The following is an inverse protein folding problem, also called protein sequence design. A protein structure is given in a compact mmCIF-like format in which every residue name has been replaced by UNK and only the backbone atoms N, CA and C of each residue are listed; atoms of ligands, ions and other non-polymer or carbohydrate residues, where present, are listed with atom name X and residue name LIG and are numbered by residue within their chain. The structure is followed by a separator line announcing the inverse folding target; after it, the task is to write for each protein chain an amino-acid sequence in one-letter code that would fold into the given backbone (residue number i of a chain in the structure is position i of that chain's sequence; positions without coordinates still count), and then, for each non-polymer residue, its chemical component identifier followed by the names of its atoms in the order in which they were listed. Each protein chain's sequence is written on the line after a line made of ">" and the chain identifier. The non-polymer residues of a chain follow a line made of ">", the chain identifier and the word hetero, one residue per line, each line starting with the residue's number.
data_IF_522157422640
#
_entry.id   IF_522157422640
#
_cell.length_a   1.000
_cell.length_b   1.000
_cell.length_c   1.000
_cell.angle_alpha   90.00
_cell.angle_beta   90.00
_cell.angle_gamma   90.00
#
_symmetry.space_group_name_H-M   'P 1'
#
loop_
_entity.id
_entity.type
_entity.pdbx_description
1 polymer ?
#
# COMPACT_ATOMS: atom_id res chain seq x y z
N UNK A 1 36.73 31.05 20.75
CA UNK A 1 36.35 30.70 19.89
C UNK A 1 36.50 32.09 19.01
N UNK A 2 37.30 32.59 18.06
CA UNK A 2 36.58 33.11 17.70
C UNK A 2 36.39 33.44 16.23
N UNK A 3 35.66 34.18 15.38
CA UNK A 3 35.75 34.27 13.79
C UNK A 3 34.79 33.20 12.84
N UNK A 4 33.25 33.70 13.19
CA UNK A 4 32.75 33.50 12.23
C UNK A 4 32.65 34.62 11.16
N UNK A 5 33.37 34.46 9.54
CA UNK A 5 33.34 35.13 8.91
C UNK A 5 31.82 35.87 8.22
N UNK A 6 31.89 37.17 8.44
CA UNK A 6 30.43 37.73 7.93
C UNK A 6 30.19 37.68 6.70
N UNK A 7 28.58 37.26 6.41
CA UNK A 7 28.07 38.01 5.14
C UNK A 7 28.45 37.52 3.97
N UNK A 8 28.66 36.69 3.57
CA UNK A 8 28.45 35.50 2.48
C UNK A 8 27.79 34.37 2.87
N UNK A 9 26.15 35.06 2.31
CA UNK A 9 24.87 34.09 1.78
C UNK A 9 25.42 33.94 0.39
N UNK A 10 25.60 32.66 -0.31
CA UNK A 10 25.59 32.26 -1.25
C UNK A 10 24.53 32.15 -2.07
N UNK A 11 23.04 32.08 -1.49
CA UNK A 11 21.77 31.70 -1.44
C UNK A 11 21.26 33.24 -1.32
N UNK A 12 20.30 33.80 -2.87
CA UNK A 12 19.10 34.19 -2.89
C UNK A 12 18.18 33.80 -2.03
N UNK A 13 17.81 34.28 -0.46
CA UNK A 13 16.22 33.69 0.27
C UNK A 13 15.63 34.74 -0.16
N UNK A 14 14.61 33.75 -1.12
CA UNK A 14 13.26 34.21 -0.86
C UNK A 14 12.18 33.59 -0.09
N UNK A 15 11.64 35.21 1.02
CA UNK A 15 10.42 34.65 2.09
C UNK A 15 9.47 34.25 1.87
N UNK A 16 8.83 33.65 0.21
CA UNK A 16 7.99 33.12 -0.06
C UNK A 16 7.85 31.81 -0.48
N UNK A 17 9.17 31.49 -0.59
CA UNK A 17 9.97 29.87 -0.72
C UNK A 17 10.08 29.59 0.89
N UNK A 18 10.53 30.18 1.66
CA UNK A 18 10.83 29.60 3.01
C UNK A 18 9.65 29.44 3.65
N UNK A 19 8.85 30.62 3.48
CA UNK A 19 7.26 30.32 4.26
C UNK A 19 6.39 28.65 3.11
N UNK A 20 6.54 28.90 1.88
CA UNK A 20 6.05 27.41 1.82
C UNK A 20 6.66 26.46 2.22
N UNK A 21 8.05 26.48 2.24
CA UNK A 21 8.60 24.78 2.76
C UNK A 21 8.17 25.09 4.64
N UNK A 22 8.28 25.87 5.13
CA UNK A 22 7.95 26.25 6.60
C UNK A 22 6.55 25.48 6.73
N UNK A 23 5.54 26.04 5.88
CA UNK A 23 4.42 25.60 6.23
C UNK A 23 3.78 24.24 5.67
N UNK A 24 4.56 23.39 4.91
CA UNK A 24 4.51 22.20 4.48
C UNK A 24 5.11 21.39 5.36
N UNK A 25 6.49 21.99 5.75
CA UNK A 25 7.48 21.04 6.98
C UNK A 25 6.59 20.59 8.58
N UNK A 26 5.45 22.02 8.63
CA UNK A 26 4.87 22.03 9.95
C UNK A 26 3.30 21.46 9.70
N UNK A 27 3.02 20.94 9.02
CA UNK A 27 1.88 20.70 8.60
C UNK A 27 0.58 20.10 9.71
N UNK A 28 1.58 18.92 10.30
CA UNK A 28 1.27 18.09 12.13
C UNK A 28 0.92 19.23 13.23
N UNK A 29 1.37 20.20 13.36
CA UNK A 29 1.10 21.28 14.74
C UNK A 29 -0.59 21.75 13.88
N UNK A 30 -1.12 22.14 12.76
CA UNK A 30 -2.22 22.57 12.11
C UNK A 30 -3.27 21.42 11.74
N UNK A 31 -2.83 20.12 11.74
CA UNK A 31 -3.39 19.23 11.57
C UNK A 31 -4.57 19.24 12.42
N UNK A 32 -5.81 18.82 11.82
CA UNK A 32 -7.08 18.50 12.32
C UNK A 32 -8.36 17.78 11.95
N UNK A 33 -9.02 16.54 12.42
CA UNK A 33 -9.83 15.68 12.37
C UNK A 33 -10.94 16.09 11.72
N UNK A 34 -11.26 16.23 10.60
CA UNK A 34 -12.09 17.11 9.81
C UNK A 34 -13.27 15.59 9.38
N UNK A 35 -14.00 15.31 9.48
CA UNK A 35 -15.00 14.24 8.63
C UNK A 35 -14.68 14.04 7.31
N UNK A 36 -13.71 14.63 6.51
CA UNK A 36 -13.26 15.14 5.31
C UNK A 36 -11.63 14.15 5.17
N UNK A 37 -10.96 14.28 6.41
CA UNK A 37 -9.16 14.04 6.30
C UNK A 37 -9.78 12.65 7.16
N UNK A 38 -10.40 12.47 8.33
CA UNK A 38 -10.68 10.91 8.71
C UNK A 38 -11.19 10.02 7.75
N UNK A 39 -12.10 10.70 7.07
CA UNK A 39 -12.82 9.33 5.95
C UNK A 39 -11.39 9.32 5.15
N UNK A 40 -10.64 10.21 4.37
CA UNK A 40 -9.18 9.85 3.94
C UNK A 40 -8.55 8.83 4.29
N UNK A 41 -7.87 9.05 5.74
CA UNK A 41 -7.27 8.61 6.58
C UNK A 41 -7.82 6.84 6.88
N UNK A 42 -9.15 6.66 6.80
CA UNK A 42 -9.78 5.39 7.28
C UNK A 42 -9.36 4.74 5.70
N UNK A 43 -9.91 5.28 4.75
CA UNK A 43 -10.26 4.86 3.63
C UNK A 43 -8.99 4.31 3.13
N UNK A 44 -8.22 4.98 3.12
CA UNK A 44 -6.46 4.69 2.67
C UNK A 44 -5.08 4.27 3.67
N UNK A 45 -5.81 4.42 4.95
CA UNK A 45 -4.77 3.68 5.77
C UNK A 45 -5.05 2.69 6.85
N UNK A 46 -6.08 2.24 6.41
CA UNK A 46 -7.19 1.27 7.23
C UNK A 46 -8.09 0.32 6.38
N UNK A 47 -9.20 0.85 5.35
CA UNK A 47 -9.71 0.32 4.60
C UNK A 47 -9.22 -0.69 3.52
N UNK A 48 -8.16 0.12 2.35
CA UNK A 48 -7.63 -0.71 1.55
C UNK A 48 -6.38 -1.57 1.97
N UNK A 49 -5.27 -1.18 2.71
CA UNK A 49 -4.59 -2.22 3.36
C UNK A 49 -5.49 -3.52 4.09
N UNK A 50 -6.20 -2.99 4.58
CA UNK A 50 -6.58 -4.45 5.19
C UNK A 50 -7.91 -5.48 4.55
N UNK A 51 -8.33 -4.62 3.22
CA UNK A 51 -8.77 -5.77 2.36
C UNK A 51 -7.55 -5.97 1.18
N UNK A 52 -6.61 -5.75 1.44
CA UNK A 52 -5.13 -6.32 0.88
C UNK A 52 -4.94 -7.15 1.40
N UNK A 53 -4.87 -7.10 3.05
CA UNK A 53 -4.51 -8.52 3.78
C UNK A 53 -5.42 -9.27 3.75
N UNK A 54 -6.55 -9.24 4.47
CA UNK A 54 -7.84 -10.14 3.72
C UNK A 54 -7.82 -11.03 2.67
N UNK A 55 -7.48 -10.79 1.49
CA UNK A 55 -8.09 -10.90 0.17
C UNK A 55 -6.48 -12.14 0.12
N UNK A 56 -5.35 -11.24 0.60
CA UNK A 56 -4.18 -12.18 0.28
C UNK A 56 -4.48 -13.81 1.05
N UNK A 57 -4.79 -13.19 2.58
CA UNK A 57 -5.00 -14.43 3.24
C UNK A 57 -6.22 -15.26 2.94
N UNK A 58 -7.08 -14.64 2.33
CA UNK A 58 -8.37 -15.59 1.48
C UNK A 58 -8.24 -16.68 0.21
N UNK A 59 -7.59 -15.66 -0.53
CA UNK A 59 -6.65 -16.63 -1.79
C UNK A 59 -5.64 -17.36 -1.54
N UNK A 60 -4.64 -16.71 -0.61
CA UNK A 60 -3.32 -17.79 -0.43
C UNK A 60 -3.27 -19.41 -0.69
N UNK A 61 -2.95 -19.97 -1.77
CA UNK A 61 -2.66 -21.33 -1.52
C UNK A 61 -3.80 -21.54 -2.43
N UNK A 62 -4.56 -21.06 -2.34
CA UNK A 62 -5.86 -21.89 -3.05
C UNK A 62 -5.80 -22.20 -4.68
N UNK A 63 -5.32 -21.46 -5.05
CA UNK A 63 -5.15 -22.21 -6.80
C UNK A 63 -3.77 -22.38 -6.90
N UNK A 64 -3.32 -23.50 -7.44
CA UNK A 64 -1.97 -24.03 -8.38
C UNK A 64 -2.55 -24.16 -9.91
N UNK A 65 -2.14 -23.27 -10.61
CA UNK A 65 -1.88 -23.09 -12.08
C UNK A 65 -0.58 -23.50 -13.01
N UNK A 66 0.22 -23.62 -12.15
CA UNK A 66 1.31 -24.48 -12.82
C UNK A 66 1.05 -26.05 -13.63
N UNK A 67 1.69 -25.72 -14.69
CA UNK A 67 1.29 -27.04 -15.98
C UNK A 67 -0.25 -27.58 -16.03
N UNK A 68 -1.21 -27.00 -15.59
CA UNK A 68 -2.44 -26.93 -15.77
C UNK A 68 -2.87 -27.11 -17.23
N UNK A 69 -3.94 -28.77 -17.73
CA UNK A 69 -4.17 -28.83 -19.07
C UNK A 69 -5.39 -27.56 -19.65
N UNK A 70 -5.75 -28.16 -20.62
CA UNK A 70 -7.70 -27.66 -21.00
C UNK A 70 -8.44 -28.97 -19.99
N UNK A 71 -9.13 -28.63 -18.86
CA UNK A 71 -10.05 -29.09 -18.77
C UNK A 71 -9.76 -29.77 -17.21
N UNK A 72 -8.20 -29.29 -16.62
CA UNK A 72 -8.20 -29.48 -14.92
C UNK A 72 -8.52 -27.82 -14.09
N UNK A 73 -8.73 -28.88 -13.15
CA UNK A 73 -8.81 -28.03 -11.85
C UNK A 73 -7.75 -27.18 -11.27
N UNK A 74 -8.00 -26.15 -11.59
CA UNK A 74 -7.06 -25.02 -10.90
C UNK A 74 -6.90 -25.00 -9.29
N UNK A 75 -8.03 -25.61 -8.58
CA UNK A 75 -8.00 -25.39 -7.11
C UNK A 75 -6.92 -26.32 -6.79
N UNK A 76 -6.01 -25.80 -5.31
CA UNK A 76 -5.20 -26.94 -4.88
C UNK A 76 -5.38 -28.32 -3.82
N UNK A 77 -6.84 -27.87 -3.27
CA UNK A 77 -7.57 -28.67 -2.97
C UNK A 77 -9.03 -28.74 -3.53
N UNK A 78 -9.31 -30.11 -4.45
CA UNK A 78 -10.34 -30.03 -5.65
C UNK A 78 -11.27 -31.35 -4.60
N UNK A 79 -12.42 -31.24 -4.61
CA UNK A 79 -13.60 -31.79 -4.24
C UNK A 79 -13.57 -33.42 -4.17
N UNK A 80 -14.17 -34.22 -3.66
CA UNK A 80 -13.47 -35.69 -4.10
C UNK A 80 -14.41 -36.38 -5.24
N UNK A 81 -15.44 -35.10 -5.75
CA UNK A 81 -15.84 -35.65 -7.13
C UNK A 81 -15.35 -35.72 -8.06
N UNK A 82 -14.48 -34.83 -8.41
CA UNK A 82 -14.12 -34.45 -9.65
C UNK A 82 -12.51 -35.64 -9.58
N UNK A 83 -11.99 -35.77 -8.39
CA UNK A 83 -11.08 -37.03 -8.45
C UNK A 83 -11.14 -38.25 -9.15
N UNK A 84 -12.05 -38.62 -9.14
CA UNK A 84 -13.10 -39.82 -9.53
C UNK A 84 -13.22 -39.66 -11.34
N UNK A 85 -13.37 -38.79 -11.53
CA UNK A 85 -13.76 -38.63 -13.10
C UNK A 85 -12.43 -38.99 -13.94
N UNK A 86 -11.29 -38.74 -13.45
CA UNK A 86 -10.08 -38.49 -14.02
C UNK A 86 -9.39 -39.88 -13.47
N UNK A 87 -9.09 -40.80 -12.67
CA UNK A 87 -8.75 -41.89 -12.36
C UNK A 87 -9.55 -43.07 -13.14
N UNK A 88 -10.76 -43.16 -13.02
CA UNK A 88 -11.43 -44.19 -13.74
C UNK A 88 -11.36 -44.29 -15.50
N UNK A 89 -10.56 -43.02 -16.24
CA UNK A 89 -10.09 -43.28 -17.30
C UNK A 89 -8.62 -43.77 -18.00
N UNK A 90 -8.02 -44.18 -17.15
CA UNK A 90 -6.79 -44.91 -17.79
C UNK A 90 -7.44 -46.66 -17.64
#
# INVERSE_FOLDING_TARGET
>A
MAGGHGDHNPLRVDPAIERWAHMREHVYENFKFTRRNTRFLTVWGLVIPGLLIWGSLSFYDRYDIRGLTAGDNPLKHPPSTQQKSTSDKE
#
